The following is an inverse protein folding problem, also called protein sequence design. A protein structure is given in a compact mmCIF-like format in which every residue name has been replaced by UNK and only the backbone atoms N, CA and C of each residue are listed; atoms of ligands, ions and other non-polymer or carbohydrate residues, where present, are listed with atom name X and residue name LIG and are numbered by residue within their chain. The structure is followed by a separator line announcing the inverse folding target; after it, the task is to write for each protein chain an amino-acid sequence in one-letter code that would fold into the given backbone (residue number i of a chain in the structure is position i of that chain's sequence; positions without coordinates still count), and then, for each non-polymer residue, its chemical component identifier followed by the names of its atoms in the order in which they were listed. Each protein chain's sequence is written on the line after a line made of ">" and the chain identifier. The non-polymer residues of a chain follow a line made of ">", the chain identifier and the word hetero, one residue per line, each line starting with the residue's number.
data_IF_151316105459
#
_entry.id   IF_151316105459
#
_cell.length_a   1.000
_cell.length_b   1.000
_cell.length_c   1.000
_cell.angle_alpha   90.00
_cell.angle_beta   90.00
_cell.angle_gamma   90.00
#
_symmetry.space_group_name_H-M   'P 1'
#
loop_
_entity.id
_entity.type
_entity.pdbx_description
1 polymer ?
#
# COMPACT_ATOMS: atom_id res chain seq x y z
N UNK A 1 24.47 3.71 8.58
CA UNK A 1 23.88 2.49 8.89
C UNK A 1 23.31 2.17 7.46
N UNK A 2 23.63 1.37 7.23
CA UNK A 2 22.75 0.73 5.48
C UNK A 2 21.45 -0.30 5.88
N UNK A 3 21.09 0.18 4.73
CA UNK A 3 19.17 -0.33 4.83
C UNK A 3 19.30 -1.43 4.76
N UNK A 4 20.24 -2.71 4.48
CA UNK A 4 20.54 -3.63 4.68
C UNK A 4 20.64 -3.97 6.38
N UNK A 5 21.54 -3.08 7.15
CA UNK A 5 21.65 -3.46 8.72
C UNK A 5 19.89 -3.38 9.53
N UNK A 6 18.94 -2.52 8.80
CA UNK A 6 18.20 -1.93 9.36
C UNK A 6 16.86 -3.08 9.35
N UNK A 7 16.97 -3.73 7.78
CA UNK A 7 16.49 -4.93 8.12
C UNK A 7 17.12 -6.39 8.89
N UNK A 8 18.12 -6.79 8.99
CA UNK A 8 18.98 -7.49 9.71
C UNK A 8 18.37 -7.70 11.37
N UNK A 9 18.57 -6.22 12.01
CA UNK A 9 17.69 -5.88 13.21
C UNK A 9 16.62 -5.39 13.19
N UNK A 10 16.08 -5.57 12.35
CA UNK A 10 14.24 -5.40 12.70
C UNK A 10 13.95 -5.91 14.36
N UNK A 11 13.55 -5.09 14.97
CA UNK A 11 12.73 -5.95 16.35
C UNK A 11 11.57 -6.40 16.57
N UNK A 12 10.85 -6.04 15.01
CA UNK A 12 9.21 -6.59 15.28
C UNK A 12 9.02 -7.59 14.53
N UNK A 13 7.57 -8.43 14.38
CA UNK A 13 7.20 -9.52 14.11
C UNK A 13 7.64 -9.26 12.40
N UNK A 14 8.32 -10.59 11.95
CA UNK A 14 8.89 -10.94 10.28
C UNK A 14 7.38 -11.40 9.79
N UNK A 15 6.64 -10.77 9.03
CA UNK A 15 5.31 -11.60 8.37
C UNK A 15 5.75 -12.01 6.64
N UNK A 16 5.14 -13.61 6.14
CA UNK A 16 5.78 -13.93 4.92
C UNK A 16 4.35 -13.34 3.89
N UNK A 17 4.63 -12.67 3.37
CA UNK A 17 3.97 -11.80 2.13
C UNK A 17 2.85 -12.85 2.05
N UNK A 18 3.43 -13.83 1.69
CA UNK A 18 2.41 -15.33 1.11
C UNK A 18 1.08 -15.69 1.66
N UNK A 19 2.08 -16.13 2.94
CA UNK A 19 1.06 -16.76 3.65
C UNK A 19 -0.22 -15.51 4.60
N UNK A 20 0.28 -14.28 4.87
CA UNK A 20 -0.60 -13.39 5.19
C UNK A 20 -1.32 -12.90 3.86
N UNK A 21 -1.21 -13.08 2.39
CA UNK A 21 -2.05 -12.72 1.56
C UNK A 21 -3.18 -13.91 1.54
N UNK A 22 -2.65 -15.18 2.12
CA UNK A 22 -3.74 -16.09 2.00
C UNK A 22 -4.72 -16.09 2.89
N UNK A 23 -4.48 -15.76 4.05
CA UNK A 23 -4.76 -15.64 5.40
C UNK A 23 -6.12 -14.72 5.50
N UNK A 24 -5.42 -13.26 4.55
CA UNK A 24 -6.51 -12.30 4.35
C UNK A 24 -7.46 -12.91 3.57
N UNK A 25 -6.96 -13.76 2.61
CA UNK A 25 -8.18 -13.42 1.51
C UNK A 25 -9.17 -14.31 2.49
N UNK A 26 -9.03 -15.52 3.00
CA UNK A 26 -10.18 -16.84 3.62
C UNK A 26 -10.47 -15.53 4.73
N UNK A 27 -10.09 -14.87 5.25
CA UNK A 27 -10.98 -14.04 6.66
C UNK A 27 -11.56 -12.70 6.05
N UNK A 28 -11.42 -12.19 4.68
CA UNK A 28 -12.73 -11.80 4.34
C UNK A 28 -13.58 -12.36 3.56
N UNK A 29 -13.37 -13.84 2.98
CA UNK A 29 -14.61 -14.70 2.56
C UNK A 29 -15.34 -15.27 3.63
N UNK A 30 -14.69 -15.66 4.92
CA UNK A 30 -15.66 -16.29 5.65
C UNK A 30 -16.51 -14.91 6.48
N UNK A 31 -16.20 -13.31 6.10
CA UNK A 31 -16.80 -12.74 6.96
C UNK A 31 -17.93 -11.22 5.64
N UNK A 32 -17.80 -12.52 4.45
CA UNK A 32 -18.16 -12.10 3.34
C UNK A 32 -17.94 -10.37 2.80
N UNK A 33 -16.91 -9.82 3.04
CA UNK A 33 -15.96 -8.69 3.15
C UNK A 33 -15.68 -8.67 1.56
N UNK A 34 -16.11 -7.75 0.76
CA UNK A 34 -15.50 -7.92 -0.34
C UNK A 34 -14.47 -6.46 -1.21
N UNK A 35 -14.01 -6.45 -2.10
CA UNK A 35 -13.38 -4.97 -1.99
C UNK A 35 -14.45 -3.47 -1.79
N UNK A 36 -15.86 -3.41 -2.19
CA UNK A 36 -16.57 -2.05 -2.25
C UNK A 36 -16.74 -2.28 -0.68
N UNK A 37 -16.45 -3.09 -0.08
CA UNK A 37 -16.45 -3.05 1.72
C UNK A 37 -15.28 -2.26 2.30
N UNK A 38 -14.08 -2.15 1.97
CA UNK A 38 -12.90 -1.66 2.08
C UNK A 38 -12.88 -0.04 1.87
N UNK A 39 -13.03 1.39 2.42
CA UNK A 39 -12.84 2.18 2.78
C UNK A 39 -11.54 2.50 1.61
N UNK A 40 -11.74 3.21 0.32
CA UNK A 40 -10.50 3.42 -0.34
C UNK A 40 -10.28 5.25 0.04
N UNK A 41 -8.71 5.25 0.83
CA UNK A 41 -8.85 6.68 0.62
C UNK A 41 -9.23 7.22 -0.93
N UNK A 42 -9.71 8.50 -0.85
CA UNK A 42 -10.18 9.19 -2.45
C UNK A 42 -9.01 10.25 -2.52
N UNK A 43 -7.69 10.09 -2.00
CA UNK A 43 -6.75 10.49 -2.56
C UNK A 43 -6.65 12.07 -2.98
N UNK A 44 -7.82 12.79 -2.26
CA UNK A 44 -8.07 14.39 -2.96
C UNK A 44 -6.88 15.45 -1.47
N UNK A 45 -6.90 14.86 -0.01
CA UNK A 45 -5.72 15.81 0.47
C UNK A 45 -4.45 15.73 0.15
N UNK A 46 -4.06 16.36 -1.42
CA UNK A 46 -3.08 15.85 -1.96
C UNK A 46 -2.03 17.34 -1.25
N UNK A 47 -1.00 16.94 -0.80
CA UNK A 47 0.07 18.29 -0.66
C UNK A 47 0.61 18.97 -1.93
N UNK A 48 1.00 20.35 -1.88
CA UNK A 48 1.34 21.11 -3.20
C UNK A 48 2.70 20.36 -4.03
N UNK A 49 3.56 19.80 -3.00
CA UNK A 49 4.47 18.77 -4.47
C UNK A 49 3.88 17.64 -4.37
N UNK A 50 3.00 16.89 -4.23
CA UNK A 50 2.24 15.70 -4.65
C UNK A 50 1.11 16.17 -5.88
N UNK A 51 0.61 17.35 -6.24
CA UNK A 51 0.02 17.85 -7.08
C UNK A 51 0.88 18.06 -8.18
N UNK A 52 2.25 18.86 -8.08
CA UNK A 52 3.40 19.02 -9.35
C UNK A 52 3.68 17.96 -9.85
N UNK A 53 3.91 16.83 -8.78
CA UNK A 53 4.27 15.16 -9.40
C UNK A 53 3.33 14.64 -10.27
N UNK A 54 1.85 14.76 -9.71
CA UNK A 54 0.99 14.29 -10.50
C UNK A 54 0.77 14.95 -11.80
N UNK A 55 0.52 16.19 -11.95
CA UNK A 55 0.62 17.21 -12.98
C UNK A 55 1.92 16.83 -14.15
N UNK A 56 3.17 16.64 -13.49
CA UNK A 56 4.58 16.14 -14.72
C UNK A 56 4.10 14.36 -15.35
N UNK A 57 3.98 13.30 -14.18
CA UNK A 57 3.44 12.42 -14.98
C UNK A 57 2.32 12.57 -15.40
N UNK A 58 1.45 13.45 -15.99
CA UNK A 58 0.19 13.28 -16.61
C UNK A 58 0.93 14.06 -17.80
N UNK A 59 1.47 15.12 -17.66
CA UNK A 59 1.86 15.68 -18.79
C UNK A 59 2.74 14.79 -19.56
N UNK A 60 3.53 13.77 -19.13
CA UNK A 60 4.46 12.79 -19.84
C UNK A 60 3.39 12.14 -19.87
N UNK A 61 2.49 11.80 -20.39
CA UNK A 61 1.39 10.33 -20.67
C UNK A 61 1.19 9.47 -19.37
N UNK A 62 2.01 9.65 -18.48
CA UNK A 62 1.60 8.68 -17.23
C UNK A 62 -0.30 9.17 -16.56
N UNK A 63 -0.49 7.36 -16.29
CA UNK A 63 -2.07 7.73 -15.95
C UNK A 63 -1.67 7.56 -14.29
N UNK A 64 -2.11 8.02 -12.91
CA UNK A 64 -2.09 7.96 -11.42
C UNK A 64 -2.75 8.39 -10.85
#
# INVERSE_FOLDING_TARGET
>A
MSSTDKIENWPGRRIAFKSFAADLARRRAELGITDADIPRNSGTRRTASKKVLLKAIKDAGGNW
#
